data_IF_763596012498
#
_entry.id   IF_763596012498
#
_cell.length_a   1.000
_cell.length_b   1.000
_cell.length_c   1.000
_cell.angle_alpha   90.00
_cell.angle_beta   90.00
_cell.angle_gamma   90.00
#
_symmetry.space_group_name_H-M   'P 1'
#
loop_
_entity.id
_entity.type
_entity.pdbx_description
1 polymer ?
#
# COMPACT_ATOMS: atom_id res chain seq x y z
N UNK A 1 31.74 -52.17 13.62
CA UNK A 1 31.38 -50.88 12.98
C UNK A 1 30.58 -50.06 14.38
N UNK A 2 30.76 -49.12 14.86
CA UNK A 2 30.30 -48.28 15.96
C UNK A 2 29.52 -46.95 15.19
N UNK A 3 28.21 -46.89 14.73
CA UNK A 3 27.38 -46.07 14.52
C UNK A 3 27.43 -44.74 15.62
N UNK A 4 28.14 -44.03 14.53
CA UNK A 4 28.13 -42.86 15.27
C UNK A 4 26.46 -41.68 15.06
N UNK A 5 26.15 -41.72 16.30
CA UNK A 5 25.06 -40.99 16.29
C UNK A 5 25.63 -39.71 16.40
N UNK A 6 24.95 -38.93 15.13
CA UNK A 6 25.49 -37.52 14.60
C UNK A 6 24.09 -36.72 15.88
N UNK A 7 24.84 -36.97 16.92
CA UNK A 7 23.90 -35.95 17.67
C UNK A 7 23.96 -34.53 17.37
N UNK A 8 23.84 -33.83 16.47
CA UNK A 8 24.04 -32.44 16.11
C UNK A 8 22.79 -31.97 16.78
N UNK A 9 22.83 -31.64 17.88
CA UNK A 9 21.21 -30.44 18.50
C UNK A 9 22.02 -28.98 18.35
N UNK A 10 22.28 -28.66 17.01
CA UNK A 10 22.48 -27.07 16.93
C UNK A 10 22.23 -26.03 17.88
N UNK A 11 21.25 -26.24 18.68
CA UNK A 11 20.87 -25.31 19.62
C UNK A 11 20.54 -26.16 21.09
N UNK A 12 20.84 -25.70 22.48
CA UNK A 12 20.87 -25.75 23.76
C UNK A 12 20.24 -24.45 24.31
N UNK A 13 19.03 -23.72 23.73
CA UNK A 13 18.68 -22.71 24.52
C UNK A 13 17.46 -22.99 25.60
N UNK A 14 17.53 -22.55 26.49
CA UNK A 14 16.41 -22.58 27.18
C UNK A 14 15.15 -21.38 26.98
N UNK A 15 14.36 -21.40 25.89
CA UNK A 15 13.13 -20.15 25.49
C UNK A 15 12.71 -20.14 26.83
N UNK A 16 12.75 -18.51 26.54
CA UNK A 16 11.67 -17.81 27.78
C UNK A 16 10.30 -17.64 27.52
N UNK A 17 9.49 -16.99 28.11
CA UNK A 17 7.92 -17.56 27.52
C UNK A 17 7.46 -16.54 26.71
N UNK A 18 8.04 -15.48 26.82
CA UNK A 18 8.21 -14.95 25.37
C UNK A 18 8.49 -15.35 23.63
N UNK A 19 9.82 -16.23 23.84
CA UNK A 19 10.12 -16.99 22.83
C UNK A 19 9.34 -18.43 22.53
N UNK A 20 8.82 -18.68 23.63
CA UNK A 20 7.72 -19.85 23.40
C UNK A 20 6.23 -19.35 22.80
N UNK A 21 6.09 -18.44 23.40
CA UNK A 21 4.99 -17.59 22.68
C UNK A 21 4.91 -17.27 21.34
N UNK A 22 6.14 -16.56 20.69
CA UNK A 22 6.53 -16.28 19.73
C UNK A 22 6.52 -17.42 18.69
N UNK A 23 7.22 -18.24 19.15
CA UNK A 23 7.32 -19.70 18.52
C UNK A 23 5.72 -20.48 18.56
N UNK A 24 5.30 -20.08 19.32
CA UNK A 24 3.32 -20.84 18.75
C UNK A 24 2.91 -20.34 17.87
N UNK A 25 3.44 -18.72 18.03
CA UNK A 25 2.48 -17.65 16.85
C UNK A 25 2.85 -18.58 15.83
N UNK A 26 4.22 -18.22 15.58
CA UNK A 26 4.80 -18.63 13.90
C UNK A 26 4.27 -20.37 14.16
N UNK A 27 4.06 -21.20 15.12
CA UNK A 27 3.48 -22.49 14.37
C UNK A 27 2.07 -22.45 14.19
N UNK A 28 1.36 -21.63 14.80
CA UNK A 28 0.08 -22.08 15.10
C UNK A 28 -1.07 -21.12 13.82
N UNK A 29 -0.12 -19.66 13.70
CA UNK A 29 -0.65 -18.61 12.82
C UNK A 29 -0.13 -18.18 11.83
N UNK A 30 1.37 -18.73 11.31
CA UNK A 30 2.19 -18.66 10.48
C UNK A 30 1.34 -19.65 9.33
N UNK A 31 1.27 -20.83 9.32
CA UNK A 31 1.23 -22.01 8.46
C UNK A 31 0.26 -22.02 7.88
N UNK A 32 -1.34 -21.57 8.61
CA UNK A 32 -2.61 -21.44 8.09
C UNK A 32 -2.68 -20.38 6.89
N UNK A 33 -1.42 -19.61 6.27
CA UNK A 33 -1.86 -18.41 5.29
C UNK A 33 -0.74 -18.75 4.75
N UNK A 34 -0.07 -20.22 4.35
CA UNK A 34 0.97 -20.57 2.89
C UNK A 34 -0.21 -21.26 2.28
N UNK A 35 -1.73 -21.61 2.60
CA UNK A 35 -2.44 -22.31 1.85
C UNK A 35 -2.97 -21.71 0.73
N UNK A 36 -2.54 -21.36 -0.05
CA UNK A 36 -3.43 -20.24 -1.40
C UNK A 36 -4.29 -21.27 -2.01
N UNK A 37 -4.37 -22.94 -1.63
CA UNK A 37 -4.58 -23.34 -2.67
C UNK A 37 -6.71 -23.99 -2.34
N UNK A 38 -6.95 -23.42 -1.03
CA UNK A 38 -8.01 -23.84 -1.52
C UNK A 38 -8.91 -22.92 -1.03
N UNK A 39 -10.29 -22.70 -1.50
CA UNK A 39 -11.34 -21.52 -1.55
C UNK A 39 -11.82 -21.70 -0.09
N UNK A 40 -11.35 -22.56 1.07
CA UNK A 40 -11.63 -22.62 1.97
C UNK A 40 -10.91 -22.34 2.79
N UNK A 41 -10.86 -21.21 3.84
CA UNK A 41 -10.38 -20.85 5.13
C UNK A 41 -10.00 -22.23 6.34
N UNK A 42 -8.77 -21.67 6.62
CA UNK A 42 -8.54 -23.51 7.54
C UNK A 42 -8.94 -22.66 9.02
N UNK A 43 -9.10 -24.27 9.19
CA UNK A 43 -9.70 -24.51 10.69
C UNK A 43 -9.44 -23.87 11.97
N UNK A 44 -8.08 -23.17 11.59
CA UNK A 44 -7.38 -22.46 13.16
C UNK A 44 -7.94 -20.98 13.71
N UNK A 45 -9.25 -20.89 13.30
CA UNK A 45 -10.38 -19.56 13.83
C UNK A 45 -10.48 -19.89 15.41
N UNK A 46 -9.87 -20.37 16.12
CA UNK A 46 -10.39 -19.59 17.88
C UNK A 46 -10.30 -18.52 17.91
N UNK A 47 -9.60 -17.62 16.79
CA UNK A 47 -9.99 -15.98 16.99
C UNK A 47 -10.43 -15.35 16.47
N UNK A 48 -11.62 -16.27 15.35
CA UNK A 48 -12.48 -15.39 14.73
C UNK A 48 -13.96 -15.56 15.29
N UNK A 49 -13.45 -14.60 16.61
CA UNK A 49 -14.89 -14.44 16.81
C UNK A 49 -15.84 -13.87 16.60
N UNK A 50 -17.23 -13.68 16.83
CA UNK A 50 -18.50 -12.30 16.21
C UNK A 50 -18.14 -11.19 16.47
N UNK A 51 -17.45 -10.89 17.42
CA UNK A 51 -16.57 -9.88 17.78
C UNK A 51 -15.87 -9.37 16.46
N UNK A 52 -14.80 -9.88 16.21
CA UNK A 52 -14.08 -10.10 15.29
C UNK A 52 -14.19 -9.31 14.16
N UNK A 53 -15.76 -10.44 13.85
CA UNK A 53 -16.61 -10.04 12.46
C UNK A 53 -16.99 -8.94 12.66
N UNK A 54 -17.78 -8.18 13.46
CA UNK A 54 -17.92 -7.11 13.36
C UNK A 54 -17.28 -6.26 13.30
N UNK A 55 -16.35 -6.10 13.51
CA UNK A 55 -14.81 -5.08 13.79
C UNK A 55 -14.47 -5.02 12.14
N UNK A 56 -14.18 -6.26 11.75
CA UNK A 56 -13.82 -6.42 10.36
C UNK A 56 -14.54 -5.78 9.27
N UNK A 57 -16.30 -6.55 9.55
CA UNK A 57 -17.10 -5.49 8.27
C UNK A 57 -17.13 -4.10 8.69
N UNK A 58 -17.11 -3.42 10.59
CA UNK A 58 -17.00 -1.94 10.30
C UNK A 58 -15.73 -1.24 9.65
N UNK A 59 -14.50 -2.19 9.60
CA UNK A 59 -13.37 -1.41 8.75
C UNK A 59 -13.84 -1.91 6.85
N UNK A 60 -14.84 -2.94 6.64
CA UNK A 60 -14.97 -3.01 4.95
C UNK A 60 -15.62 -1.79 4.64
N UNK A 61 -16.96 -1.91 5.54
CA UNK A 61 -18.01 -0.50 5.51
C UNK A 61 -17.64 0.67 5.28
N UNK A 62 -16.48 1.35 6.29
CA UNK A 62 -15.57 2.74 6.38
C UNK A 62 -14.85 2.58 5.11
N UNK A 63 -14.21 1.67 4.93
CA UNK A 63 -13.19 1.70 3.63
C UNK A 63 -13.87 2.16 2.17
N UNK A 64 -15.10 1.38 2.15
CA UNK A 64 -16.08 1.64 1.12
C UNK A 64 -16.76 3.04 0.98
N UNK A 65 -16.72 3.92 2.31
CA UNK A 65 -17.03 4.70 2.90
C UNK A 65 -16.35 6.29 1.94
N UNK A 66 -14.88 5.93 2.95
CA UNK A 66 -14.02 6.93 2.53
C UNK A 66 -13.19 6.82 1.33
N UNK A 67 -13.62 5.64 0.20
CA UNK A 67 -12.87 5.46 -0.94
C UNK A 67 -13.71 5.48 -2.07
N UNK A 68 -15.08 5.24 -1.83
CA UNK A 68 -15.99 5.21 -2.65
C UNK A 68 -15.65 3.72 -4.12
N UNK A 69 -15.07 2.92 -3.06
CA UNK A 69 -14.29 1.91 -3.95
C UNK A 69 -15.08 0.26 -3.46
N UNK A 70 -15.52 -0.59 -4.13
CA UNK A 70 -16.26 -1.86 -3.52
C UNK A 70 -15.14 -2.98 -4.23
N UNK A 71 -14.57 -3.56 -2.77
CA UNK A 71 -13.40 -4.29 -3.16
C UNK A 71 -13.81 -5.32 -3.99
N UNK A 72 -13.14 -6.22 -4.67
CA UNK A 72 -12.80 -7.39 -5.26
C UNK A 72 -13.56 -8.72 -3.87
N UNK A 73 -14.05 -10.08 -4.19
CA UNK A 73 -13.61 -10.88 -3.50
C UNK A 73 -12.29 -11.79 -2.72
N UNK A 74 -11.35 -11.65 -4.29
CA UNK A 74 -9.82 -11.68 -3.62
C UNK A 74 -9.44 -10.61 -2.88
N UNK A 75 -9.68 -9.15 -3.06
CA UNK A 75 -9.29 -8.14 -2.26
C UNK A 75 -9.94 -8.05 -1.09
N UNK A 76 -10.91 -8.71 -0.60
CA UNK A 76 -11.26 -8.88 0.66
C UNK A 76 -11.19 -9.70 1.34
N UNK A 77 -10.62 -11.47 0.82
CA UNK A 77 -10.20 -12.41 1.28
C UNK A 77 -9.02 -12.21 1.50
N UNK A 78 -8.05 -11.53 0.92
CA UNK A 78 -6.86 -10.80 1.46
C UNK A 78 -6.47 -9.69 2.72
N UNK A 79 -7.19 -9.10 2.70
CA UNK A 79 -7.45 -8.29 3.60
C UNK A 79 -7.67 -8.64 5.18
N UNK A 80 -8.93 -9.62 5.04
CA UNK A 80 -9.20 -10.37 6.08
C UNK A 80 -8.67 -11.21 6.58
N UNK A 81 -7.59 -12.14 5.77
CA UNK A 81 -6.73 -12.91 5.83
C UNK A 81 -5.29 -12.16 7.12
N UNK A 82 -5.08 -11.12 6.40
CA UNK A 82 -3.85 -10.31 6.50
C UNK A 82 -4.27 -9.45 8.27
N UNK A 83 -5.88 -9.50 8.32
CA UNK A 83 -5.90 -8.43 8.93
C UNK A 83 -5.68 -9.56 10.92
N UNK A 84 -6.50 -10.16 10.11
CA UNK A 84 -6.65 -11.39 11.61
C UNK A 84 -5.44 -11.84 12.10
N UNK A 85 -4.42 -11.84 10.88
CA UNK A 85 -2.63 -12.43 11.10
C UNK A 85 -2.69 -11.11 12.30
N UNK A 86 -2.79 -9.67 11.67
CA UNK A 86 -1.76 -8.85 12.66
C UNK A 86 -2.63 -8.47 14.04
N UNK A 87 -4.17 -8.75 13.63
CA UNK A 87 -5.08 -8.88 15.17
C UNK A 87 -4.63 -10.00 16.82
N UNK A 88 -4.01 -11.00 15.92
CA UNK A 88 -3.92 -12.08 16.69
C UNK A 88 -2.33 -11.76 16.85
N UNK A 89 -1.50 -11.21 16.23
CA UNK A 89 -0.62 -11.17 17.25
C UNK A 89 -0.35 -9.91 17.63
N UNK A 90 -0.61 -8.60 17.78
CA UNK A 90 -1.05 -7.79 18.43
C UNK A 90 -1.68 -8.19 20.12
N UNK A 91 -2.76 -8.85 19.87
CA UNK A 91 -3.22 -9.57 21.39
C UNK A 91 -2.35 -10.49 22.28
N UNK A 92 -1.39 -11.15 20.98
CA UNK A 92 -0.15 -12.26 21.89
C UNK A 92 0.79 -11.31 22.27
N UNK A 93 1.22 -10.34 21.65
CA UNK A 93 2.68 -9.59 22.06
C UNK A 93 2.42 -8.06 22.67
N UNK A 94 1.33 -7.99 22.35
CA UNK A 94 1.18 -6.31 22.83
C UNK A 94 1.41 -5.28 21.83
N UNK A 95 1.44 -3.91 21.99
CA UNK A 95 1.05 -3.03 21.19
C UNK A 95 2.15 -1.94 20.55
N UNK A 96 3.33 -1.73 21.86
CA UNK A 96 4.31 -0.79 21.17
C UNK A 96 5.52 -1.40 22.01
N UNK A 97 5.86 -1.65 23.07
CA UNK A 97 7.04 -2.29 23.67
C UNK A 97 7.49 -3.35 24.06
N UNK A 98 6.91 -3.93 22.41
CA UNK A 98 7.31 -5.87 22.88
C UNK A 98 7.12 -6.32 21.26
N UNK A 99 7.14 -5.28 20.54
CA UNK A 99 7.37 -5.54 18.78
C UNK A 99 8.95 -5.10 17.89
N UNK A 100 9.78 -6.20 18.14
CA UNK A 100 11.23 -5.88 17.55
C UNK A 100 10.68 -6.39 16.07
N UNK A 101 11.47 -5.43 15.23
CA UNK A 101 10.80 -4.34 15.13
C UNK A 101 10.01 -4.45 13.69
N UNK A 102 8.72 -4.45 13.71
CA UNK A 102 7.87 -3.34 12.34
C UNK A 102 8.39 -1.97 12.62
N UNK A 103 9.65 -1.82 12.63
CA UNK A 103 10.23 -0.43 12.91
C UNK A 103 10.31 -0.18 11.16
N UNK A 104 10.32 -0.92 10.52
CA UNK A 104 10.65 -1.24 8.84
C UNK A 104 9.28 -0.64 8.36
N UNK A 105 8.00 -0.85 9.14
CA UNK A 105 6.91 -0.30 8.65
C UNK A 105 6.72 1.97 8.51
N UNK A 106 7.52 2.12 9.81
CA UNK A 106 7.22 3.66 9.28
C UNK A 106 8.31 3.71 8.70
N UNK A 107 9.25 3.09 7.83
CA UNK A 107 10.18 3.41 6.54
C UNK A 107 9.62 3.50 5.70
N UNK A 108 8.23 2.40 5.60
CA UNK A 108 7.97 2.62 4.06
C UNK A 108 6.94 4.28 4.21
N UNK A 109 6.60 4.60 5.42
CA UNK A 109 6.11 6.45 5.06
C UNK A 109 7.38 7.38 4.80
N UNK A 110 8.03 6.73 3.54
CA UNK A 110 8.80 7.97 2.81
C UNK A 110 7.68 9.01 2.07
N UNK A 111 7.90 10.58 2.12
CA UNK A 111 7.15 11.72 1.24
C UNK A 111 6.19 11.49 0.35
N UNK A 112 5.42 10.32 0.10
CA UNK A 112 4.21 10.39 -0.87
C UNK A 112 2.96 10.65 -0.39
N UNK A 113 2.71 11.80 -0.91
CA UNK A 113 1.48 12.31 -0.93
C UNK A 113 -0.06 11.38 -0.93
N UNK A 114 0.56 10.37 -1.49
CA UNK A 114 -0.43 9.44 -1.88
C UNK A 114 -0.47 8.32 -0.56
N UNK A 115 0.80 8.00 -0.29
CA UNK A 115 0.40 7.36 1.09
C UNK A 115 -0.08 8.32 2.68
N UNK A 116 0.77 9.27 2.29
CA UNK A 116 -0.09 10.49 3.68
C UNK A 116 -1.37 10.08 3.76
N UNK A 117 -2.33 10.06 2.14
CA UNK A 117 -3.50 10.45 2.22
C UNK A 117 -4.23 8.93 2.08
N UNK A 118 -3.43 7.71 2.25
CA UNK A 118 -3.66 6.27 2.63
C UNK A 118 -4.01 6.54 3.98
N UNK A 119 -2.60 6.55 4.88
CA UNK A 119 -2.77 6.71 6.10
C UNK A 119 -3.85 7.39 6.60
N UNK A 120 -4.30 8.56 6.30
CA UNK A 120 -5.24 9.25 7.23
C UNK A 120 -6.84 8.53 7.00
N UNK A 121 -6.54 7.95 5.71
CA UNK A 121 -7.82 7.12 5.60
C UNK A 121 -7.92 5.89 6.51
N UNK A 122 -6.61 4.95 6.83
CA UNK A 122 -6.71 4.61 8.11
C UNK A 122 -7.23 4.81 9.42
N UNK A 123 -6.47 6.29 9.75
CA UNK A 123 -6.73 6.98 11.07
C UNK A 123 -8.21 7.47 11.44
N UNK A 124 -9.02 7.69 10.03
CA UNK A 124 -10.76 7.75 9.93
C UNK A 124 -11.13 6.79 10.16
N UNK A 125 -10.69 5.81 9.63
CA UNK A 125 -11.74 4.34 9.99
C UNK A 125 -11.46 3.78 11.25
N UNK A 126 -10.51 4.06 11.93
CA UNK A 126 -10.32 3.32 13.18
C UNK A 126 -10.65 4.55 14.12
N UNK A 127 -11.12 5.55 13.93
CA UNK A 127 -11.96 6.82 14.67
C UNK A 127 -13.13 6.59 14.69
N UNK A 128 -13.30 5.80 14.06
CA UNK A 128 -15.03 5.56 13.49
C UNK A 128 -15.49 3.78 14.16
N UNK A 129 -14.45 3.32 14.45
CA UNK A 129 -14.61 1.58 14.74
C UNK A 129 -15.61 2.07 16.29
N UNK A 130 -16.44 1.44 16.95
CA UNK A 130 -16.73 1.02 17.84
C UNK A 130 -16.37 -0.14 19.30
N UNK A 131 -15.01 0.72 19.33
CA UNK A 131 -14.22 -0.37 20.17
C UNK A 131 -14.77 -0.40 21.48
N UNK A 132 -15.81 -1.39 22.08
CA UNK A 132 -16.25 -1.35 23.47
C UNK A 132 -15.12 -1.86 24.44
N UNK A 133 -14.44 -2.79 24.12
CA UNK A 133 -13.10 -3.62 24.95
C UNK A 133 -11.82 -3.04 24.89
N UNK A 134 -11.32 -3.24 26.57
CA UNK A 134 -10.03 -2.61 26.44
C UNK A 134 -8.92 -3.19 25.66
N UNK A 135 -8.77 -4.52 25.24
CA UNK A 135 -8.44 -5.10 24.35
C UNK A 135 -8.20 -4.52 23.27
N UNK A 136 -9.47 -4.36 22.78
CA UNK A 136 -9.24 -3.70 21.13
C UNK A 136 -9.36 -2.20 20.98
N UNK A 137 -9.30 -1.41 22.07
CA UNK A 137 -8.62 -0.02 22.07
C UNK A 137 -7.39 0.42 22.20
N UNK A 138 -6.46 -0.91 23.01
CA UNK A 138 -5.35 -1.01 23.02
C UNK A 138 -4.70 -1.32 21.93
N UNK A 139 -4.72 -2.35 20.77
CA UNK A 139 -4.58 -2.71 19.91
C UNK A 139 -4.93 -1.37 18.37
N UNK A 140 -5.74 -1.04 18.64
CA UNK A 140 -6.49 -0.33 16.99
C UNK A 140 -5.87 1.43 17.75
N UNK A 141 -5.55 1.53 19.06
CA UNK A 141 -4.86 2.85 18.76
C UNK A 141 -3.24 2.78 19.41
N UNK A 142 -2.64 1.61 18.71
CA UNK A 142 -0.91 1.65 18.59
C UNK A 142 -0.59 2.09 17.33
N UNK A 143 0.11 2.45 17.22
CA UNK A 143 0.96 3.48 16.08
C UNK A 143 1.59 2.06 15.22
N UNK A 144 1.79 1.16 15.87
CA UNK A 144 2.16 -0.05 15.10
C UNK A 144 1.11 -0.89 14.25
N UNK A 145 0.49 -1.14 14.81
CA UNK A 145 -0.64 -1.58 14.38
C UNK A 145 -1.64 -0.81 13.30
N UNK A 146 -1.70 0.42 13.13
CA UNK A 146 -2.59 1.37 12.65
C UNK A 146 -1.73 1.34 10.79
N UNK A 147 -0.01 1.22 11.43
CA UNK A 147 0.47 1.53 10.15
C UNK A 147 0.78 0.13 9.75
N UNK A 148 0.62 -1.15 10.67
CA UNK A 148 0.43 -2.41 9.33
C UNK A 148 -0.81 -2.76 8.57
N UNK A 149 -1.88 -1.53 9.52
CA UNK A 149 -3.50 -1.42 8.44
C UNK A 149 -3.06 -0.79 7.42
N UNK A 150 -2.18 0.26 7.72
CA UNK A 150 -2.45 1.03 6.46
C UNK A 150 -1.26 0.50 5.62
N UNK A 151 -0.62 -0.32 5.40
CA UNK A 151 -0.19 -0.72 4.71
C UNK A 151 -0.68 -2.26 3.64
N UNK A 152 -1.54 -3.01 4.26
CA UNK A 152 -2.86 -3.64 3.83
C UNK A 152 -3.38 -3.08 2.21
N UNK A 153 -4.24 -1.83 3.56
CA UNK A 153 -4.82 -0.87 2.83
C UNK A 153 -4.40 0.08 1.52
N UNK A 154 -3.54 0.31 1.07
CA UNK A 154 -2.47 1.07 0.67
C UNK A 154 -2.40 0.13 -0.80
N UNK A 155 -1.36 -1.54 -0.18
CA UNK A 155 -1.58 -2.36 -1.28
C UNK A 155 -2.75 -2.68 -1.80
N UNK A 156 -4.14 -2.97 -1.24
CA UNK A 156 -5.53 -2.94 -2.15
C UNK A 156 -5.80 -1.98 -3.08
N UNK A 157 -5.28 -1.03 -2.55
CA UNK A 157 -5.96 0.01 -2.74
C UNK A 157 -4.92 0.50 -4.31
N UNK A 158 -3.46 0.20 -4.39
CA UNK A 158 -2.47 0.38 -5.19
C UNK A 158 -2.53 -0.14 -6.02
N UNK A 159 -2.89 -1.92 -6.25
CA UNK A 159 -3.35 -2.68 -7.43
C UNK A 159 -4.55 -2.68 -8.28
N UNK A 160 -4.90 -1.19 -8.03
CA UNK A 160 -6.12 -0.93 -8.63
C UNK A 160 -6.08 1.05 -9.11
N UNK A 161 -4.71 1.08 -8.96
CA UNK A 161 -4.42 2.67 -9.30
C UNK A 161 -4.38 2.89 -10.93
N UNK A 162 -5.10 3.64 -11.57
CA UNK A 162 -5.41 4.06 -12.99
C UNK A 162 -3.73 4.27 -13.25
N UNK A 163 -3.18 3.91 -14.33
CA UNK A 163 -2.24 4.58 -15.04
C UNK A 163 -2.34 6.16 -15.18
N UNK A 164 -1.64 6.55 -15.01
CA UNK A 164 -1.69 8.50 -15.69
C UNK A 164 -1.24 8.14 -17.12
N UNK A 165 -1.74 8.91 -17.75
CA UNK A 165 -1.66 9.16 -19.29
C UNK A 165 -1.10 10.08 -19.49
N UNK A 166 0.25 9.97 -19.80
CA UNK A 166 1.34 11.42 -20.38
C UNK A 166 1.69 11.06 -21.58
N UNK A 167 1.75 11.93 -22.43
CA UNK A 167 1.90 12.76 -23.33
C UNK A 167 3.33 12.96 -23.63
N UNK A 168 4.46 13.03 -24.33
CA UNK A 168 5.50 13.88 -24.50
C UNK A 168 5.65 13.93 -25.81
N UNK A 169 5.89 15.71 -25.77
CA UNK A 169 5.77 16.24 -27.39
C UNK A 169 7.45 17.08 -27.12
N UNK A 170 8.14 16.69 -28.57
CA UNK A 170 9.32 17.31 -28.33
C UNK A 170 9.98 17.48 -29.61
N UNK A 171 10.01 19.14 -29.60
CA UNK A 171 10.54 19.61 -31.16
C UNK A 171 11.86 19.29 -31.90
N UNK A 172 12.79 18.09 -31.16
CA UNK A 172 13.93 17.29 -31.49
C UNK A 172 13.68 15.88 -32.06
N UNK A 173 12.22 15.57 -32.42
CA UNK A 173 11.91 14.50 -32.97
C UNK A 173 11.73 13.16 -32.03
N UNK A 174 11.79 11.87 -32.91
CA UNK A 174 11.24 10.48 -32.38
C UNK A 174 12.38 9.94 -31.60
N UNK A 175 13.35 10.36 -31.69
CA UNK A 175 14.79 9.73 -30.90
C UNK A 175 14.30 10.58 -29.73
N UNK A 176 14.66 11.79 -29.38
CA UNK A 176 14.53 12.42 -28.15
C UNK A 176 13.03 12.31 -27.24
N UNK A 177 12.69 12.17 -27.82
CA UNK A 177 11.02 11.55 -27.67
C UNK A 177 11.02 10.32 -26.85
N UNK A 178 12.01 9.05 -26.86
CA UNK A 178 12.24 8.03 -26.40
C UNK A 178 13.42 7.91 -26.10
N UNK A 179 13.99 8.69 -25.73
CA UNK A 179 14.78 8.97 -24.30
C UNK A 179 14.39 9.42 -23.21
N UNK A 180 13.74 10.38 -23.43
CA UNK A 180 12.59 11.31 -22.51
C UNK A 180 11.52 10.20 -22.06
N UNK A 181 10.94 9.46 -22.48
CA UNK A 181 9.90 8.28 -21.99
C UNK A 181 10.73 7.41 -21.47
N UNK A 182 12.09 6.98 -21.53
CA UNK A 182 12.87 6.00 -20.94
C UNK A 182 13.29 6.38 -19.57
N UNK A 183 13.47 7.80 -19.70
CA UNK A 183 13.78 8.16 -18.33
C UNK A 183 12.62 8.14 -17.11
N UNK A 184 11.41 8.96 -17.65
CA UNK A 184 10.56 9.00 -16.93
C UNK A 184 9.66 7.54 -16.95
N UNK A 185 9.84 6.42 -17.52
CA UNK A 185 9.35 5.39 -17.01
C UNK A 185 10.83 4.63 -16.08
N UNK A 186 11.76 4.60 -16.28
CA UNK A 186 12.72 4.61 -15.21
C UNK A 186 12.61 5.13 -13.89
N UNK A 187 12.38 6.58 -13.85
CA UNK A 187 12.48 6.99 -12.14
C UNK A 187 11.17 6.98 -11.66
N UNK A 188 9.97 6.85 -12.49
CA UNK A 188 8.69 7.26 -11.75
C UNK A 188 8.11 5.64 -11.08
N UNK A 189 8.34 5.81 -10.15
CA UNK A 189 7.55 4.47 -9.15
C UNK A 189 7.04 3.60 -9.29
N UNK A 190 5.60 4.26 -9.57
CA UNK A 190 4.42 3.72 -10.52
C UNK A 190 4.16 3.10 -11.96
N UNK A 191 3.79 3.06 -12.53
CA UNK A 191 3.72 2.54 -14.05
C UNK A 191 2.48 3.65 -14.37
N UNK A 192 3.23 4.27 -15.43
CA UNK A 192 2.79 5.45 -16.08
C UNK A 192 2.82 4.98 -17.47
N UNK A 193 1.26 5.48 -18.48
CA UNK A 193 1.09 4.86 -19.58
C UNK A 193 1.36 6.16 -20.68
N UNK A 194 2.07 5.58 -21.53
CA UNK A 194 2.52 6.73 -22.66
C UNK A 194 1.94 6.50 -23.78
N UNK A 195 1.10 7.75 -23.57
CA UNK A 195 -0.07 7.67 -25.17
C UNK A 195 0.77 8.44 -26.17
N UNK A 196 0.02 8.74 -27.04
CA UNK A 196 0.30 9.98 -28.34
C UNK A 196 -1.24 10.90 -27.91
N UNK A 197 -0.57 12.08 -28.62
CA UNK A 197 -0.72 13.45 -27.95
C UNK A 197 -2.74 13.18 -28.27
N UNK A 198 -2.98 12.84 -29.11
CA UNK A 198 -4.62 12.41 -29.63
C UNK A 198 -5.40 11.29 -28.88
N UNK A 199 -4.61 10.60 -28.16
CA UNK A 199 -5.15 9.56 -27.03
C UNK A 199 -5.31 9.91 -25.87
N UNK A 200 -6.02 11.47 -25.38
CA UNK A 200 -6.43 12.04 -24.80
C UNK A 200 -5.39 11.75 -23.65
N UNK A 201 -4.26 12.33 -23.53
CA UNK A 201 -3.36 12.45 -22.20
C UNK A 201 -4.10 13.02 -21.00
N UNK A 202 -3.56 12.82 -20.11
CA UNK A 202 -3.91 13.50 -18.87
C UNK A 202 -3.05 14.50 -18.10
N UNK A 203 -1.75 14.02 -18.55
CA UNK A 203 -0.74 15.07 -18.79
C UNK A 203 -0.01 15.34 -20.07
N UNK A 204 0.57 16.36 -20.12
CA UNK A 204 1.33 16.75 -21.51
C UNK A 204 2.80 17.40 -21.02
N UNK A 205 3.81 16.43 -20.86
CA UNK A 205 5.30 17.18 -21.22
C UNK A 205 5.71 17.74 -22.30
N UNK A 206 6.29 19.15 -22.58
CA UNK A 206 6.44 19.84 -23.48
C UNK A 206 7.74 20.72 -23.81
N UNK A 207 8.73 20.58 -24.40
CA UNK A 207 10.29 21.31 -24.61
C UNK A 207 10.07 22.85 -25.30
N UNK A 208 8.66 23.15 -25.89
CA UNK A 208 7.66 24.16 -26.03
C UNK A 208 6.94 24.62 -25.83
N UNK A 209 6.46 25.43 -25.68
CA UNK A 209 5.01 26.75 -25.70
C UNK A 209 3.89 25.73 -26.63
N UNK A 210 2.96 25.20 -26.13
CA UNK A 210 1.65 24.67 -26.43
C UNK A 210 0.74 25.64 -26.81
N UNK A 211 0.74 26.17 -27.86
CA UNK A 211 -0.35 27.14 -28.25
C UNK A 211 -1.89 26.40 -28.23
N UNK A 212 -1.52 25.64 -29.24
CA UNK A 212 -2.81 24.51 -29.70
C UNK A 212 -3.02 23.54 -28.90
N UNK A 213 -2.24 23.14 -27.47
CA UNK A 213 -2.43 21.73 -26.92
C UNK A 213 -3.28 22.10 -26.10
N UNK A 214 -4.28 23.50 -25.71
CA UNK A 214 -5.13 23.40 -24.93
C UNK A 214 -6.60 23.17 -25.56
N UNK A 215 -6.67 23.26 -26.80
CA UNK A 215 -7.82 23.70 -27.48
C UNK A 215 -7.90 22.06 -27.72
N UNK A 216 -7.31 20.80 -27.80
CA UNK A 216 -7.79 19.58 -28.16
C UNK A 216 -7.89 18.65 -27.14
N UNK A 217 -7.03 18.94 -25.96
CA UNK A 217 -7.45 18.76 -24.71
C UNK A 217 -7.56 19.28 -23.46
N UNK A 218 -8.69 20.27 -23.60
CA UNK A 218 -8.54 21.58 -22.41
C UNK A 218 -8.42 20.72 -20.94
N UNK A 219 -8.82 19.35 -20.53
CA UNK A 219 -8.53 19.09 -19.46
C UNK A 219 -6.83 18.31 -18.94
N UNK A 220 -6.26 18.28 -20.08
CA UNK A 220 -5.25 17.84 -19.86
C UNK A 220 -3.64 18.83 -18.70
N UNK A 221 -3.30 18.31 -18.28
CA UNK A 221 -2.57 19.40 -17.24
C UNK A 221 -0.72 19.21 -18.11
N UNK A 222 -0.51 20.83 -18.31
CA UNK A 222 0.52 20.91 -19.69
C UNK A 222 1.53 21.14 -18.15
N UNK A 223 2.74 20.40 -18.59
CA UNK A 223 4.25 20.59 -17.94
C UNK A 223 5.37 20.90 -18.55
N UNK A 224 6.07 21.80 -18.85
CA UNK A 224 7.11 22.44 -19.53
C UNK A 224 7.94 21.89 -18.73
N UNK A 225 8.98 21.08 -19.71
CA UNK A 225 10.45 19.93 -19.59
C UNK A 225 11.67 21.30 -20.29
N UNK A 226 12.85 21.09 -19.73
CA UNK A 226 13.84 21.27 -20.32
C UNK A 226 14.24 20.55 -21.65
N UNK A 227 14.62 20.81 -22.48
CA UNK A 227 14.88 19.77 -23.30
C UNK A 227 15.88 18.81 -23.19
N UNK A 228 17.02 18.82 -21.84
CA UNK A 228 17.56 18.01 -21.17
C UNK A 228 17.55 18.36 -19.91
N UNK A 229 15.95 17.84 -18.95
CA UNK A 229 15.78 17.93 -17.94
C UNK A 229 16.87 17.65 -16.58
N UNK A 230 17.03 18.50 -16.21
CA UNK A 230 18.24 18.13 -14.93
C UNK A 230 17.76 17.35 -13.84
N UNK A 231 18.67 16.97 -13.24
CA UNK A 231 18.01 15.83 -11.99
C UNK A 231 16.95 16.17 -11.22
N UNK A 232 17.31 17.67 -11.17
CA UNK A 232 15.70 18.46 -10.19
C UNK A 232 14.78 18.19 -11.15
N UNK A 233 14.68 18.85 -12.04
CA UNK A 233 13.30 18.87 -12.98
C UNK A 233 13.12 17.53 -13.61
N UNK A 234 13.83 16.31 -13.38
CA UNK A 234 13.41 15.05 -13.36
C UNK A 234 12.53 14.87 -11.49
N UNK A 235 13.09 15.25 -10.57
CA UNK A 235 12.55 15.01 -9.21
C UNK A 235 11.57 15.68 -9.42
N UNK A 236 11.18 17.10 -9.73
CA UNK A 236 9.78 17.80 -10.07
C UNK A 236 8.86 17.15 -10.95
N UNK A 237 9.46 16.37 -11.44
CA UNK A 237 8.08 16.15 -12.67
C UNK A 237 7.80 14.59 -12.37
N UNK A 238 7.87 14.24 -11.77
CA UNK A 238 7.94 12.82 -11.11
C UNK A 238 6.86 13.45 -9.64
N UNK A 239 7.24 14.01 -8.93
CA UNK A 239 6.37 14.76 -7.68
C UNK A 239 5.02 15.19 -8.38
N UNK A 240 5.24 15.77 -9.58
CA UNK A 240 4.04 16.56 -10.39
C UNK A 240 3.19 15.34 -10.77
N UNK A 241 3.42 14.20 -11.33
CA UNK A 241 2.92 12.69 -11.53
C UNK A 241 2.34 12.52 -10.49
N UNK A 242 3.29 12.28 -9.48
CA UNK A 242 2.21 11.51 -8.17
C UNK A 242 1.35 12.51 -7.19
N UNK A 243 1.53 14.06 -7.33
CA UNK A 243 0.59 14.91 -7.07
C UNK A 243 -0.96 14.64 -8.28
N UNK A 244 -0.54 14.30 -9.26
CA UNK A 244 -1.64 14.24 -10.18
C UNK A 244 -2.60 12.76 -9.80
N UNK A 245 -1.89 11.87 -9.67
CA UNK A 245 -2.42 10.59 -9.43
C UNK A 245 -2.96 10.41 -7.90
N UNK A 246 -2.63 11.57 -7.05
CA UNK A 246 -3.05 11.17 -5.95
C UNK A 246 -4.68 11.92 -5.97
N UNK A 247 -4.40 13.14 -6.69
CA UNK A 247 -5.51 13.97 -7.07
C UNK A 247 -6.67 13.58 -8.05
N UNK A 248 -6.65 12.61 -8.67
CA UNK A 248 -7.25 12.02 -9.80
C UNK A 248 -7.76 10.52 -8.67
N UNK A 249 -7.02 10.12 -8.21
CA UNK A 249 -7.65 9.08 -6.98
C UNK A 249 -8.49 9.26 -5.68
N UNK A 250 -8.15 10.61 -5.31
CA UNK A 250 -8.75 10.87 -3.86
C UNK A 250 -9.48 12.47 -4.07
N UNK A 251 -9.14 12.99 -5.65
CA UNK A 251 -9.65 14.36 -5.99
C UNK A 251 -10.86 14.75 -5.00
N UNK A 252 -12.37 13.34 -5.46
CA UNK A 252 -13.33 13.45 -4.54
C UNK A 252 -13.64 13.34 -3.20
N UNK A 253 -12.70 12.80 -2.44
CA UNK A 253 -12.27 13.42 -1.04
C UNK A 253 -11.67 14.98 -0.79
N UNK A 254 -11.16 15.27 -1.44
CA UNK A 254 -10.25 16.80 -1.27
C UNK A 254 -11.83 17.59 -1.27
N UNK A 255 -12.45 17.46 -1.52
CA UNK A 255 -13.89 18.44 -1.54
C UNK A 255 -14.52 19.02 -0.71
N UNK A 256 -14.03 19.40 0.78
CA UNK A 256 -14.34 19.19 1.79
C UNK A 256 -13.63 21.12 2.13
#
# INVERSE_FOLDING_TARGET
>A
MQSKEITSRFFKKNLNETELNYLYYVFTVVPTYTYHEKNELPSFRDFYTEEYRELERSIFDQLFQQTERRLTGPQESFLSLNMIYRVTYFLSYGSDNYVPPYSDLEYFYYSDPTKDHYFKIVDKIISQIPLKEEKWQRIFNSQSFRFSLFQLVSWVLEEQLDSVKVAILTKYGKLHKTELVRYLTKLNPRPIEVVEYDEYPEIIFCDFPLKEGQEINPKAEIYFIGVKPTPLQWLEIVNFVDSFRTKKQFGHLMKE
#
